data_IF_564464447884
#
_entry.id   IF_564464447884
#
_cell.length_a   1.000
_cell.length_b   1.000
_cell.length_c   1.000
_cell.angle_alpha   90.00
_cell.angle_beta   90.00
_cell.angle_gamma   90.00
#
_symmetry.space_group_name_H-M   'P 1'
#
loop_
_entity.id
_entity.type
_entity.pdbx_description
1 polymer ?
#
# COMPACT_ATOMS: atom_id res chain seq x y z
N UNK A 1 64.46 -0.77 -14.17
CA UNK A 1 62.76 -1.14 -15.13
C UNK A 1 62.00 -0.61 -14.28
N UNK A 2 61.22 0.38 -15.00
CA UNK A 2 59.92 0.71 -14.51
C UNK A 2 59.22 1.92 -15.27
N UNK A 3 59.81 2.61 -16.43
CA UNK A 3 58.90 3.67 -17.19
C UNK A 3 58.35 3.10 -18.50
N UNK A 4 58.38 1.58 -19.51
CA UNK A 4 57.49 1.14 -19.61
C UNK A 4 56.05 0.57 -19.63
N UNK A 5 55.65 1.01 -18.08
CA UNK A 5 53.90 0.78 -17.75
C UNK A 5 53.32 2.06 -17.80
N UNK A 6 54.06 2.97 -17.73
CA UNK A 6 53.66 4.51 -17.34
C UNK A 6 53.08 4.90 -18.49
N UNK A 7 53.28 4.96 -19.66
CA UNK A 7 52.82 5.72 -21.07
C UNK A 7 51.66 5.17 -21.36
N UNK A 8 50.89 3.79 -21.34
CA UNK A 8 49.51 3.77 -21.54
C UNK A 8 48.89 4.02 -20.81
N UNK A 9 48.66 4.19 -19.49
CA UNK A 9 47.86 5.13 -18.42
C UNK A 9 47.94 6.52 -19.05
N UNK A 10 49.13 6.92 -19.22
CA UNK A 10 49.53 8.63 -19.73
C UNK A 10 48.35 8.55 -20.43
N UNK A 11 48.54 7.72 -21.76
CA UNK A 11 47.67 8.34 -22.76
C UNK A 11 46.32 7.92 -22.38
N UNK A 12 45.74 6.89 -21.80
CA UNK A 12 44.42 6.80 -21.41
C UNK A 12 43.76 7.74 -20.52
N UNK A 13 44.42 8.54 -20.13
CA UNK A 13 43.65 9.58 -19.07
C UNK A 13 43.61 10.50 -20.11
N UNK A 14 44.89 11.16 -20.85
CA UNK A 14 44.54 12.34 -21.69
C UNK A 14 43.53 11.70 -22.68
N UNK A 15 43.15 10.86 -23.60
CA UNK A 15 42.10 10.12 -24.02
C UNK A 15 40.80 10.41 -23.40
N UNK A 16 40.88 10.35 -22.45
CA UNK A 16 39.40 10.08 -21.03
C UNK A 16 39.26 11.85 -21.07
N UNK A 17 39.90 12.69 -21.17
CA UNK A 17 40.25 13.83 -20.83
C UNK A 17 39.37 14.64 -21.87
N UNK A 18 39.83 14.14 -23.26
CA UNK A 18 39.43 14.91 -24.65
C UNK A 18 38.12 14.62 -25.12
N UNK A 19 37.54 13.27 -24.64
CA UNK A 19 36.60 12.71 -24.68
C UNK A 19 35.37 13.61 -23.71
N UNK A 20 35.77 13.85 -22.12
CA UNK A 20 35.42 14.48 -21.92
C UNK A 20 35.25 16.47 -21.95
N UNK A 21 35.94 16.65 -22.26
CA UNK A 21 35.60 18.18 -22.99
C UNK A 21 35.16 18.29 -24.23
N UNK A 22 35.07 16.72 -25.36
CA UNK A 22 34.18 16.92 -26.12
C UNK A 22 32.79 16.89 -25.89
N UNK A 23 32.47 16.22 -24.98
CA UNK A 23 31.08 16.11 -24.42
C UNK A 23 30.89 17.39 -23.60
N UNK A 24 31.41 18.49 -22.80
CA UNK A 24 31.06 19.22 -22.34
C UNK A 24 30.92 20.70 -23.95
N UNK A 25 31.98 20.66 -24.71
CA UNK A 25 31.31 21.18 -25.94
C UNK A 25 30.31 20.99 -27.00
N UNK A 26 29.85 19.66 -26.24
CA UNK A 26 29.02 19.86 -27.42
C UNK A 26 27.43 19.39 -26.25
N UNK A 27 27.78 19.54 -25.15
CA UNK A 27 26.43 19.98 -23.95
C UNK A 27 26.34 21.21 -23.96
N UNK A 28 27.53 22.05 -24.02
CA UNK A 28 27.42 24.14 -24.03
C UNK A 28 26.59 24.78 -24.73
N UNK A 29 26.09 24.24 -26.23
CA UNK A 29 25.12 25.21 -26.88
C UNK A 29 23.35 24.59 -25.97
N UNK A 30 23.57 23.24 -26.24
CA UNK A 30 22.23 22.90 -25.27
C UNK A 30 21.27 23.49 -24.08
N UNK A 31 22.90 23.68 -23.12
CA UNK A 31 22.84 24.73 -22.05
C UNK A 31 22.43 25.99 -22.16
N UNK A 32 22.99 26.59 -23.68
CA UNK A 32 22.12 28.74 -23.19
C UNK A 32 21.00 27.99 -23.88
N UNK A 33 21.04 27.44 -24.64
CA UNK A 33 19.19 27.29 -25.27
C UNK A 33 17.85 26.69 -24.21
N UNK A 34 18.39 26.54 -23.37
CA UNK A 34 17.74 26.05 -21.95
C UNK A 34 17.54 26.86 -21.49
N UNK A 35 18.76 27.66 -21.14
CA UNK A 35 18.87 29.18 -20.28
C UNK A 35 17.95 30.16 -21.14
N UNK A 36 17.99 30.00 -22.30
CA UNK A 36 17.20 31.56 -22.45
C UNK A 36 16.04 30.80 -22.87
N UNK A 37 15.20 29.30 -22.86
CA UNK A 37 14.11 29.42 -22.83
C UNK A 37 13.45 29.26 -21.78
N UNK A 38 14.15 28.91 -20.47
CA UNK A 38 13.95 29.21 -19.11
C UNK A 38 13.56 30.26 -18.81
N UNK A 39 14.20 31.51 -19.45
CA UNK A 39 14.64 32.95 -19.25
C UNK A 39 13.03 33.37 -19.67
N UNK A 40 13.23 33.13 -20.87
CA UNK A 40 11.46 33.58 -21.88
C UNK A 40 10.36 33.24 -20.89
N UNK A 41 10.37 31.70 -20.52
CA UNK A 41 9.22 30.97 -19.90
C UNK A 41 9.30 31.63 -18.47
N UNK A 42 10.43 32.68 -17.81
CA UNK A 42 10.26 33.46 -16.57
C UNK A 42 9.68 34.77 -17.00
N UNK A 43 9.73 35.12 -18.16
CA UNK A 43 9.14 36.50 -18.33
C UNK A 43 7.48 36.49 -19.43
N UNK A 44 6.94 35.04 -19.19
CA UNK A 44 5.65 34.67 -19.74
C UNK A 44 5.05 34.11 -18.73
N UNK A 45 5.55 33.72 -17.60
CA UNK A 45 4.66 33.15 -16.36
C UNK A 45 3.91 34.50 -15.55
N UNK A 46 4.41 35.65 -15.22
CA UNK A 46 4.03 36.44 -14.69
C UNK A 46 3.06 37.49 -16.17
N UNK A 47 3.11 37.54 -17.03
CA UNK A 47 2.37 37.88 -18.19
C UNK A 47 1.03 37.05 -18.40
N UNK A 48 1.05 35.90 -18.50
CA UNK A 48 -0.14 34.65 -18.02
C UNK A 48 -0.60 34.87 -16.60
N UNK A 49 0.12 35.08 -15.79
CA UNK A 49 -0.86 35.27 -14.44
C UNK A 49 -1.75 36.69 -14.16
N UNK A 50 -1.09 37.91 -15.20
CA UNK A 50 -1.55 39.20 -14.94
C UNK A 50 -3.41 39.11 -15.98
N UNK A 51 -2.81 38.14 -17.32
CA UNK A 51 -3.81 38.12 -18.19
C UNK A 51 -4.89 36.90 -17.91
N UNK A 52 -4.84 35.47 -17.46
CA UNK A 52 -5.31 34.87 -16.78
C UNK A 52 -6.72 35.35 -16.24
N UNK A 53 -6.82 36.34 -15.06
CA UNK A 53 -8.42 37.33 -14.40
C UNK A 53 -8.94 37.67 -15.74
N UNK A 54 -8.65 37.83 -16.80
CA UNK A 54 -9.48 38.66 -17.85
C UNK A 54 -9.64 37.24 -19.42
N UNK A 55 -9.28 36.69 -19.17
CA UNK A 55 -9.30 35.53 -19.77
C UNK A 55 -10.17 34.35 -19.35
N UNK A 56 -10.68 33.95 -18.26
CA UNK A 56 -10.99 32.98 -17.33
C UNK A 56 -12.42 33.34 -16.82
N UNK A 57 -12.52 34.62 -16.97
CA UNK A 57 -13.87 35.08 -16.49
C UNK A 57 -14.54 35.01 -15.00
N UNK A 58 -15.33 36.06 -14.63
CA UNK A 58 -15.75 35.74 -13.45
C UNK A 58 -16.06 34.30 -12.52
N UNK A 59 -16.51 33.14 -13.39
CA UNK A 59 -17.14 32.06 -12.79
C UNK A 59 -15.99 31.26 -12.47
N UNK A 60 -14.45 31.75 -12.64
CA UNK A 60 -12.86 30.92 -12.21
C UNK A 60 -13.13 30.77 -10.57
N UNK A 61 -13.10 32.09 -10.31
CA UNK A 61 -13.11 32.46 -8.79
C UNK A 61 -14.47 32.03 -7.87
N UNK A 62 -15.39 31.79 -8.32
CA UNK A 62 -16.36 30.89 -7.75
C UNK A 62 -16.46 29.43 -8.14
N UNK A 63 -15.82 28.83 -9.19
CA UNK A 63 -15.50 27.52 -9.68
C UNK A 63 -14.34 27.05 -8.64
N UNK A 64 -13.18 27.62 -8.54
CA UNK A 64 -12.17 27.52 -7.31
C UNK A 64 -12.43 27.86 -6.34
N UNK A 65 -13.46 28.39 -5.44
CA UNK A 65 -13.92 28.41 -4.31
C UNK A 65 -15.09 27.15 -4.48
N UNK A 66 -15.53 26.97 -4.99
CA UNK A 66 -16.79 25.78 -5.09
C UNK A 66 -15.75 24.40 -4.72
N UNK A 67 -14.50 24.34 -5.69
CA UNK A 67 -13.29 23.02 -5.71
C UNK A 67 -12.69 23.05 -5.25
N UNK A 68 -12.42 24.56 -4.21
CA UNK A 68 -11.57 24.33 -2.79
C UNK A 68 -12.58 24.24 -1.48
N UNK A 69 -14.14 24.49 -1.91
CA UNK A 69 -15.01 24.22 -0.37
C UNK A 69 -15.33 22.29 -1.05
N UNK A 70 -15.68 21.61 -2.15
CA UNK A 70 -15.46 20.17 -2.35
C UNK A 70 -14.59 19.72 -1.44
N UNK A 71 -12.91 20.09 -1.94
CA UNK A 71 -12.10 19.29 -1.97
C UNK A 71 -11.71 19.64 -0.23
N UNK A 72 -12.87 20.85 0.78
CA UNK A 72 -12.37 20.74 2.14
C UNK A 72 -13.33 19.77 2.81
N UNK A 73 -14.63 19.88 2.14
CA UNK A 73 -15.91 19.02 2.44
C UNK A 73 -15.32 17.24 1.93
N UNK A 74 -14.62 16.59 1.18
CA UNK A 74 -14.08 15.75 0.93
C UNK A 74 -12.81 15.26 2.19
N UNK A 75 -12.19 16.42 2.55
CA UNK A 75 -11.14 16.26 3.23
C UNK A 75 -11.33 15.77 5.05
N UNK A 76 -12.95 16.64 5.64
CA UNK A 76 -13.71 16.63 6.53
C UNK A 76 -14.43 15.03 6.27
N UNK A 77 -14.76 14.89 4.97
CA UNK A 77 -15.68 13.35 5.18
C UNK A 77 -14.21 12.23 5.34
N UNK A 78 -13.25 12.61 5.14
CA UNK A 78 -12.63 11.73 4.63
C UNK A 78 -11.50 11.26 5.83
N UNK A 79 -11.53 12.37 7.01
CA UNK A 79 -10.78 12.58 8.57
C UNK A 79 -11.87 12.11 9.35
N UNK A 80 -13.24 12.16 8.76
CA UNK A 80 -14.35 11.21 10.07
C UNK A 80 -14.20 9.97 9.43
N UNK A 81 -14.09 9.50 8.30
CA UNK A 81 -14.22 8.04 8.28
C UNK A 81 -12.68 7.59 8.48
N UNK A 82 -11.84 8.14 8.61
CA UNK A 82 -10.52 7.51 9.09
C UNK A 82 -10.21 7.53 10.81
N UNK A 83 -11.16 8.66 11.63
CA UNK A 83 -11.61 8.49 12.90
C UNK A 83 -12.56 7.31 13.61
N UNK A 84 -13.34 6.98 12.77
CA UNK A 84 -14.45 5.60 12.95
C UNK A 84 -13.58 4.64 13.06
N UNK A 85 -12.66 4.30 11.54
CA UNK A 85 -11.71 3.27 11.36
C UNK A 85 -10.92 2.80 12.29
N UNK A 86 -9.81 4.03 12.60
CA UNK A 86 -9.07 3.94 13.74
C UNK A 86 -9.62 2.82 14.88
N UNK A 87 -10.97 3.42 15.42
CA UNK A 87 -12.01 2.48 16.14
C UNK A 87 -11.63 0.95 16.12
N UNK A 88 -12.11 0.85 14.78
CA UNK A 88 -12.18 -0.19 14.36
C UNK A 88 -10.80 -0.97 14.52
N UNK A 89 -9.71 -0.51 13.92
CA UNK A 89 -8.40 -1.09 14.09
C UNK A 89 -7.53 -1.43 15.63
N UNK A 90 -8.31 -0.51 16.31
CA UNK A 90 -8.14 -0.32 17.84
C UNK A 90 -8.88 -1.50 19.00
N UNK A 91 -9.95 -1.64 18.18
CA UNK A 91 -11.00 -2.10 19.19
C UNK A 91 -10.91 -3.82 19.45
N UNK A 92 -10.49 -4.30 20.77
CA UNK A 92 -10.42 -5.64 21.14
C UNK A 92 -11.57 -6.52 20.39
N UNK A 93 -10.68 -6.88 19.07
CA UNK A 93 -11.57 -8.08 18.27
C UNK A 93 -12.54 -7.46 17.69
N UNK A 94 -12.77 -6.97 16.76
CA UNK A 94 -13.77 -6.03 15.84
C UNK A 94 -15.06 -7.06 15.58
N UNK A 95 -15.36 -8.31 15.77
CA UNK A 95 -16.32 -9.16 15.63
C UNK A 95 -16.51 -9.77 17.22
N UNK A 96 -16.12 -9.63 17.91
CA UNK A 96 -16.20 -10.07 19.72
C UNK A 96 -16.58 -9.14 20.55
N UNK A 97 -17.55 -9.46 21.16
CA UNK A 97 -18.41 -9.05 22.64
C UNK A 97 -16.93 -8.70 23.42
N UNK A 98 -16.32 -8.12 23.74
CA UNK A 98 -15.09 -7.96 24.67
C UNK A 98 -15.61 -6.86 25.77
N UNK A 99 -15.51 -7.24 27.08
CA UNK A 99 -15.89 -6.26 27.86
C UNK A 99 -14.87 -4.67 27.81
N UNK A 100 -15.46 -3.62 28.21
CA UNK A 100 -15.24 -2.62 28.24
C UNK A 100 -13.40 -2.74 29.16
N UNK A 101 -12.61 -2.49 28.62
CA UNK A 101 -10.86 -2.45 29.55
C UNK A 101 -9.74 -2.78 28.73
N UNK A 102 -8.76 -3.27 29.43
CA UNK A 102 -7.94 -4.23 28.62
C UNK A 102 -8.25 -5.99 29.29
N UNK A 103 -8.22 -6.54 28.43
CA UNK A 103 -9.05 -7.86 28.29
C UNK A 103 -8.22 -8.96 29.42
N UNK A 104 -8.11 -10.17 30.38
CA UNK A 104 -7.77 -10.76 30.41
C UNK A 104 -7.06 -11.83 29.82
N UNK A 105 -5.77 -12.42 29.70
CA UNK A 105 -4.76 -12.93 29.27
C UNK A 105 -5.54 -14.26 28.39
N UNK A 106 -6.53 -14.75 29.08
CA UNK A 106 -7.21 -16.35 29.27
C UNK A 106 -8.12 -15.71 28.05
N UNK A 107 -9.05 -14.55 28.51
CA UNK A 107 -10.26 -13.78 27.36
C UNK A 107 -9.73 -13.71 26.56
N UNK A 108 -8.54 -12.65 26.61
CA UNK A 108 -8.03 -12.40 25.09
C UNK A 108 -7.56 -13.76 23.93
N UNK A 109 -6.55 -14.57 24.83
CA UNK A 109 -6.23 -15.82 24.05
C UNK A 109 -7.88 -16.70 23.25
N UNK A 110 -9.16 -16.71 23.99
CA UNK A 110 -10.17 -16.96 23.82
C UNK A 110 -10.83 -16.61 22.65
N UNK A 111 -11.11 -15.06 22.91
CA UNK A 111 -11.65 -14.29 21.71
C UNK A 111 -10.59 -14.22 20.07
N UNK A 112 -9.23 -14.10 20.52
CA UNK A 112 -8.58 -14.29 19.55
C UNK A 112 -8.64 -15.42 18.23
N UNK A 113 -8.70 -16.54 18.90
CA UNK A 113 -8.68 -18.00 18.21
C UNK A 113 -10.48 -18.01 17.66
N UNK A 114 -11.51 -17.13 18.67
CA UNK A 114 -12.62 -17.45 17.79
C UNK A 114 -12.71 -16.74 17.25
N UNK A 115 -12.27 -15.23 16.90
CA UNK A 115 -11.85 -14.78 15.58
C UNK A 115 -11.85 -15.31 14.54
N UNK A 116 -9.78 -15.89 14.68
CA UNK A 116 -9.69 -16.83 13.37
C UNK A 116 -10.76 -17.81 12.94
N UNK A 117 -11.30 -18.45 14.05
CA UNK A 117 -11.95 -19.57 13.51
C UNK A 117 -13.26 -19.07 12.57
N UNK A 118 -13.93 -18.04 13.21
CA UNK A 118 -14.85 -17.47 12.23
C UNK A 118 -14.33 -16.91 11.20
N UNK A 119 -13.36 -16.25 10.82
CA UNK A 119 -12.65 -15.40 9.29
C UNK A 119 -12.38 -16.99 9.23
N UNK A 120 -12.03 -17.60 9.34
CA UNK A 120 -11.36 -19.20 8.51
C UNK A 120 -12.46 -19.92 8.09
N UNK A 121 -14.05 -19.63 8.70
CA UNK A 121 -15.14 -20.05 8.20
C UNK A 121 -15.99 -19.35 7.07
N UNK A 122 -15.76 -18.26 7.42
CA UNK A 122 -16.31 -17.08 6.50
C UNK A 122 -15.21 -17.17 5.18
N UNK A 123 -14.02 -16.96 5.26
CA UNK A 123 -13.49 -17.06 3.59
C UNK A 123 -13.45 -18.45 3.22
N UNK A 124 -13.42 -19.66 3.98
CA UNK A 124 -13.63 -21.01 3.17
C UNK A 124 -15.07 -20.81 2.49
N UNK A 125 -16.30 -20.02 3.12
CA UNK A 125 -17.36 -20.32 2.94
C UNK A 125 -17.51 -19.21 1.62
N UNK A 126 -16.63 -18.21 1.06
CA UNK A 126 -16.72 -17.60 0.29
C UNK A 126 -15.50 -18.25 -1.17
N UNK A 127 -15.27 -19.30 -0.59
CA UNK A 127 -14.72 -20.37 -1.41
C UNK A 127 -15.00 -21.09 -2.14
N UNK A 128 -15.55 -22.13 -1.26
CA UNK A 128 -16.95 -23.03 -1.75
C UNK A 128 -17.81 -22.47 -2.73
N UNK A 129 -18.18 -21.21 -2.41
CA UNK A 129 -19.30 -20.73 -3.21
C UNK A 129 -18.95 -20.22 -4.63
N UNK A 130 -17.06 -20.46 -4.92
CA UNK A 130 -16.55 -20.28 -6.10
C UNK A 130 -15.82 -21.28 -6.69
N UNK A 131 -16.70 -22.34 -5.97
CA UNK A 131 -15.63 -23.74 -6.34
C UNK A 131 -13.92 -23.91 -6.64
N UNK A 132 -13.60 -23.39 -5.29
CA UNK A 132 -12.13 -23.39 -5.12
C UNK A 132 -12.37 -23.87 -3.97
N UNK A 133 -11.24 -25.02 -3.95
CA UNK A 133 -10.77 -25.62 -2.19
C UNK A 133 -9.61 -25.07 -1.97
N UNK A 134 -10.14 -24.55 -0.61
CA UNK A 134 -9.01 -24.16 0.46
C UNK A 134 -9.22 -24.78 1.55
N UNK A 135 -8.53 -26.23 1.78
CA UNK A 135 -8.69 -27.09 2.57
C UNK A 135 -7.97 -26.21 4.10
N UNK A 136 -6.97 -25.40 3.73
CA UNK A 136 -6.23 -24.52 5.02
C UNK A 136 -5.56 -23.24 4.66
N UNK A 137 -6.74 -22.71 5.30
CA UNK A 137 -6.68 -21.12 5.24
C UNK A 137 -5.37 -20.36 6.00
N UNK A 138 -4.38 -20.00 5.59
CA UNK A 138 -3.18 -19.42 6.08
C UNK A 138 -3.53 -18.15 6.94
N UNK A 139 -3.72 -18.30 8.29
CA UNK A 139 -3.87 -17.32 8.67
C UNK A 139 -2.44 -17.06 9.73
N UNK A 140 -2.11 -15.30 9.89
CA UNK A 140 -1.16 -14.93 11.08
C UNK A 140 -1.68 -15.81 12.62
N UNK A 141 -0.46 -16.60 13.03
CA UNK A 141 -0.33 -17.75 13.86
C UNK A 141 0.45 -16.79 15.27
N UNK A 142 0.25 -16.22 15.75
CA UNK A 142 1.35 -15.63 17.05
C UNK A 142 2.41 -16.39 17.74
N UNK A 143 3.04 -16.39 18.13
CA UNK A 143 3.98 -17.48 19.24
C UNK A 143 3.54 -17.77 20.56
N UNK A 144 2.41 -16.88 21.02
CA UNK A 144 1.97 -17.27 22.38
C UNK A 144 0.83 -18.58 21.95
N UNK A 145 0.31 -18.73 20.62
CA UNK A 145 -1.05 -19.35 20.21
C UNK A 145 0.15 -21.12 20.31
N UNK A 146 1.28 -20.56 19.81
CA UNK A 146 2.38 -22.13 19.55
C UNK A 146 2.79 -22.42 20.22
N UNK A 147 3.54 -21.81 21.83
CA UNK A 147 4.41 -22.40 22.61
C UNK A 147 3.48 -21.90 23.80
N UNK A 148 2.44 -21.91 24.24
CA UNK A 148 1.37 -21.55 25.52
C UNK A 148 2.32 -20.73 26.42
N UNK A 149 2.72 -19.75 25.58
CA UNK A 149 3.59 -18.60 26.61
C UNK A 149 2.10 -17.31 27.24
N UNK A 150 2.42 -16.95 27.99
CA UNK A 150 1.49 -15.94 28.32
C UNK A 150 1.32 -14.77 27.92
N UNK A 151 0.89 -13.93 26.77
CA UNK A 151 0.93 -12.98 26.12
C UNK A 151 1.26 -11.72 26.78
N UNK A 152 2.60 -11.00 26.83
CA UNK A 152 2.64 -9.11 26.97
C UNK A 152 1.19 -8.42 26.96
N UNK A 153 1.23 -7.15 27.50
CA UNK A 153 0.30 -6.15 27.01
C UNK A 153 0.45 -5.51 25.45
N UNK A 154 2.19 -5.24 25.44
CA UNK A 154 2.38 -4.82 24.57
C UNK A 154 1.68 -5.67 23.08
N UNK A 155 2.20 -7.18 23.53
CA UNK A 155 1.87 -8.29 22.04
C UNK A 155 0.45 -8.25 21.81
N UNK A 156 -0.25 -8.45 23.06
CA UNK A 156 -2.09 -8.27 22.44
C UNK A 156 -2.28 -7.35 22.10
N UNK A 157 -1.72 -6.03 22.43
CA UNK A 157 -1.95 -4.96 21.22
C UNK A 157 -1.53 -4.99 19.87
N UNK A 158 -0.15 -5.40 19.87
CA UNK A 158 0.31 -5.97 18.73
C UNK A 158 -0.84 -6.73 17.80
N UNK A 159 -1.17 -8.30 18.46
CA UNK A 159 -1.44 -9.05 17.67
C UNK A 159 -3.18 -8.60 17.76
N UNK A 160 -4.37 -8.08 18.42
CA UNK A 160 -4.78 -7.46 18.29
C UNK A 160 -5.11 -6.89 17.19
N UNK A 161 -4.09 -5.90 16.66
CA UNK A 161 -4.30 -4.98 15.81
C UNK A 161 -4.01 -6.03 13.88
N UNK A 162 -3.32 -6.38 14.49
CA UNK A 162 -2.78 -7.24 13.01
C UNK A 162 -3.77 -8.33 12.62
N UNK A 163 -4.57 -8.95 13.88
CA UNK A 163 -5.79 -10.18 13.67
C UNK A 163 -7.17 -9.25 13.06
N UNK A 164 -6.98 -7.57 13.90
CA UNK A 164 -7.94 -6.93 13.33
C UNK A 164 -8.01 -6.65 11.39
N UNK A 165 -6.62 -6.12 11.47
CA UNK A 165 -6.20 -6.00 10.00
C UNK A 165 -6.61 -7.10 8.88
N UNK A 166 -5.64 -7.92 8.96
CA UNK A 166 -5.92 -9.38 8.97
C UNK A 166 -7.18 -9.72 8.10
N UNK A 167 -8.26 -9.18 8.93
CA UNK A 167 -9.70 -10.44 8.85
C UNK A 167 -10.17 -8.81 7.69
N UNK A 168 -9.84 -7.70 8.36
CA UNK A 168 -10.62 -6.60 7.14
C UNK A 168 -10.42 -7.15 5.71
N UNK A 169 -8.93 -7.21 5.29
CA UNK A 169 -8.49 -7.44 4.38
C UNK A 169 -8.82 -8.58 3.63
N UNK A 170 -8.87 -9.49 4.58
CA UNK A 170 -9.23 -11.05 3.75
C UNK A 170 -10.51 -11.03 3.48
N UNK A 171 -11.48 -10.55 4.14
CA UNK A 171 -13.38 -10.34 4.14
C UNK A 171 -13.25 -9.31 2.67
N UNK A 172 -12.41 -8.25 2.60
CA UNK A 172 -12.17 -7.56 1.39
C UNK A 172 -11.99 -8.62 0.08
N UNK A 173 -10.79 -8.85 -0.11
CA UNK A 173 -10.49 -9.44 -0.90
C UNK A 173 -11.10 -11.14 -1.67
N UNK A 174 -11.65 -11.64 -0.23
CA UNK A 174 -12.89 -12.61 -0.49
C UNK A 174 -13.91 -12.61 -1.14
N UNK A 175 -14.36 -10.94 -1.36
CA UNK A 175 -15.63 -10.48 -2.25
C UNK A 175 -14.76 -10.42 -3.29
N UNK A 176 -13.81 -10.18 -3.58
CA UNK A 176 -13.39 -9.82 -4.99
C UNK A 176 -12.86 -11.58 -5.23
N UNK A 177 -13.27 -12.36 -4.84
CA UNK A 177 -12.49 -13.63 -5.38
C UNK A 177 -11.00 -14.48 -5.34
N UNK A 178 -10.34 -13.14 -4.56
CA UNK A 178 -8.93 -13.20 -4.37
C UNK A 178 -8.97 -14.27 -2.84
N UNK A 179 -8.31 -15.32 -2.36
CA UNK A 179 -8.05 -16.10 -1.62
C UNK A 179 -6.54 -16.13 -1.27
N UNK A 180 -6.38 -15.95 0.24
CA UNK A 180 -4.45 -15.95 0.36
C UNK A 180 -3.83 -17.52 -0.02
N UNK A 181 -2.84 -17.14 -0.58
CA UNK A 181 -2.29 -18.91 -0.44
C UNK A 181 -1.25 -18.96 0.83
N UNK A 182 -0.79 -17.58 0.95
CA UNK A 182 0.46 -17.61 2.60
C UNK A 182 -0.56 -16.44 3.60
N UNK A 183 -0.10 -16.75 4.29
CA UNK A 183 -0.54 -15.52 5.56
C UNK A 183 -0.06 -14.50 5.31
N UNK A 184 -0.59 -13.26 6.16
CA UNK A 184 0.05 -11.38 5.94
C UNK A 184 0.91 -11.61 6.13
N UNK A 185 1.64 -10.86 5.73
CA UNK A 185 3.18 -10.86 6.23
C UNK A 185 3.11 -9.12 6.46
N UNK A 186 3.21 -9.05 7.73
CA UNK A 186 3.74 -7.77 8.28
C UNK A 186 5.04 -7.00 8.54
N UNK A 187 5.60 -6.13 8.26
CA UNK A 187 6.73 -5.74 8.73
C UNK A 187 6.60 -4.72 9.56
N UNK A 188 7.61 -5.03 10.30
CA UNK A 188 7.84 -4.25 11.81
C UNK A 188 7.92 -2.75 11.74
N UNK A 189 6.51 -2.27 12.35
CA UNK A 189 6.67 -0.81 12.71
C UNK A 189 5.83 0.06 11.98
N UNK A 190 4.80 0.54 13.37
CA UNK A 190 3.88 1.52 13.07
C UNK A 190 4.68 2.63 13.24
N UNK A 191 5.86 2.93 12.58
CA UNK A 191 6.65 3.93 12.72
C UNK A 191 5.78 5.32 11.84
N UNK A 192 6.25 6.51 12.45
CA UNK A 192 6.06 7.74 11.99
C UNK A 192 6.54 7.86 10.17
N UNK A 193 5.81 8.29 10.06
CA UNK A 193 6.26 8.74 8.31
C UNK A 193 7.28 9.88 8.54
N UNK A 194 8.07 9.89 8.20
CA UNK A 194 9.24 11.14 8.24
C UNK A 194 8.96 12.35 7.92
N UNK A 195 8.77 13.25 9.60
CA UNK A 195 8.10 14.34 9.50
C UNK A 195 7.17 14.61 10.64
N UNK A 196 6.30 15.68 10.66
CA UNK A 196 5.43 16.19 12.06
C UNK A 196 3.98 15.44 10.93
N UNK A 197 3.91 14.43 10.32
CA UNK A 197 2.84 13.40 9.96
C UNK A 197 1.85 13.34 10.93
N UNK A 198 0.58 13.89 11.23
CA UNK A 198 -0.31 12.98 11.90
C UNK A 198 -0.77 11.11 11.98
N UNK A 199 -0.13 11.19 11.22
CA UNK A 199 -0.12 9.33 10.79
C UNK A 199 1.05 8.96 10.98
N UNK A 200 0.38 7.25 11.73
CA UNK A 200 1.54 6.16 11.12
C UNK A 200 1.37 4.85 10.18
N UNK A 201 2.59 4.92 9.73
CA UNK A 201 2.15 4.22 8.74
C UNK A 201 2.92 2.46 9.12
N UNK A 202 2.13 1.74 8.77
CA UNK A 202 2.61 0.52 8.58
C UNK A 202 2.42 -0.37 7.22
N UNK A 203 4.21 -1.18 6.80
CA UNK A 203 3.64 -1.82 5.67
C UNK A 203 3.46 -3.16 6.20
N UNK A 204 2.87 -4.12 4.98
CA UNK A 204 2.33 -5.21 5.00
C UNK A 204 2.19 -5.96 3.48
N UNK A 205 2.33 -7.12 3.45
CA UNK A 205 2.32 -7.95 2.14
C UNK A 205 1.10 -9.05 2.32
N UNK A 206 0.33 -8.58 1.00
CA UNK A 206 -0.81 -9.54 0.94
C UNK A 206 -0.75 -10.61 -0.19
N UNK A 207 -0.54 -11.88 0.24
CA UNK A 207 -0.66 -13.29 -0.51
C UNK A 207 -1.71 -13.78 -1.68
N UNK A 208 -1.95 -13.07 -2.91
CA UNK A 208 -3.33 -13.54 -2.98
C UNK A 208 -3.40 -13.95 -4.48
N UNK A 209 -4.15 -15.58 -4.27
CA UNK A 209 -4.51 -16.24 -5.58
C UNK A 209 -5.67 -15.79 -6.31
N UNK A 210 -6.02 -15.68 -6.99
CA UNK A 210 -7.06 -15.15 -8.05
C UNK A 210 -6.92 -15.50 -9.55
N UNK A 211 -8.31 -15.41 -9.92
CA UNK A 211 -8.46 -15.57 -11.23
C UNK A 211 -7.59 -14.68 -11.91
N UNK A 212 -7.24 -14.38 -13.22
CA UNK A 212 -6.71 -13.43 -14.28
C UNK A 212 -7.37 -12.58 -14.05
N UNK A 213 -8.64 -12.48 -14.35
CA UNK A 213 -9.40 -11.44 -14.98
C UNK A 213 -9.98 -10.77 -13.30
N UNK A 214 -9.59 -11.24 -12.60
CA UNK A 214 -10.21 -10.52 -10.95
C UNK A 214 -9.32 -9.51 -10.02
N UNK A 215 -8.31 -9.26 -10.91
CA UNK A 215 -7.32 -8.42 -10.59
C UNK A 215 -7.31 -6.76 -10.12
N UNK A 216 -8.09 -6.40 -10.78
CA UNK A 216 -8.60 -5.15 -10.96
C UNK A 216 -9.25 -4.93 -9.45
N UNK A 217 -10.58 -6.02 -9.86
CA UNK A 217 -11.36 -6.11 -8.61
C UNK A 217 -11.10 -6.09 -7.54
N UNK A 218 -9.92 -6.94 -7.48
CA UNK A 218 -9.40 -6.89 -6.24
C UNK A 218 -8.00 -6.28 -5.77
N UNK A 219 -7.42 -5.69 -6.32
CA UNK A 219 -7.19 -3.73 -5.97
C UNK A 219 -8.03 -2.78 -5.97
N UNK A 220 -8.86 -2.80 -6.03
CA UNK A 220 -9.96 -1.75 -6.14
C UNK A 220 -10.82 -2.38 -5.06
N UNK A 221 -10.88 -3.52 -4.69
CA UNK A 221 -11.17 -3.65 -3.35
C UNK A 221 -10.40 -3.61 -2.20
N UNK A 222 -9.16 -3.79 -2.39
CA UNK A 222 -7.74 -3.22 -1.09
C UNK A 222 -8.00 -1.71 -1.38
N UNK A 223 -8.08 -1.06 -1.89
CA UNK A 223 -8.06 0.86 -2.30
C UNK A 223 -9.37 1.20 -1.69
N UNK A 224 -10.59 0.47 -1.25
CA UNK A 224 -11.76 0.76 -1.04
C UNK A 224 -12.05 0.34 0.49
N UNK A 225 -11.45 -0.83 0.89
CA UNK A 225 -11.16 -1.53 1.99
C UNK A 225 -12.96 -1.64 2.32
N UNK A 226 -13.89 -1.92 1.56
CA UNK A 226 -15.52 -1.87 1.87
C UNK A 226 -15.60 -0.42 2.40
N UNK A 227 -15.40 0.77 2.43
CA UNK A 227 -15.64 2.05 3.29
C UNK A 227 -15.42 2.55 4.19
N UNK A 228 -14.55 1.06 4.84
CA UNK A 228 -13.68 1.38 6.27
C UNK A 228 -12.29 1.47 6.56
N UNK A 229 -11.32 1.48 4.81
CA UNK A 229 -9.92 1.36 5.09
C UNK A 229 -9.33 2.99 5.16
N UNK A 230 -8.27 2.49 6.03
CA UNK A 230 -6.98 3.07 5.90
C UNK A 230 -6.70 3.56 4.54
N UNK A 231 -6.01 4.94 4.37
CA UNK A 231 -5.27 5.04 3.43
C UNK A 231 -4.46 4.62 2.89
N UNK A 232 -5.20 3.07 1.96
CA UNK A 232 -4.36 2.05 1.76
C UNK A 232 -3.38 2.46 0.71
N UNK A 233 -2.26 2.47 0.52
CA UNK A 233 -1.33 2.78 -0.86
C UNK A 233 -0.80 1.16 -1.25
N UNK A 234 -0.98 1.14 -2.55
CA UNK A 234 -0.36 -0.24 -3.05
C UNK A 234 1.17 0.71 -3.42
N UNK A 235 1.79 -0.25 -3.04
CA UNK A 235 3.57 0.02 -3.31
C UNK A 235 4.42 -0.59 -4.49
N UNK A 236 3.77 -2.11 -4.21
CA UNK A 236 4.30 -3.28 -5.37
C UNK A 236 3.24 -3.93 -5.34
N UNK A 237 3.26 -4.37 -6.55
CA UNK A 237 2.44 -5.74 -6.83
C UNK A 237 3.65 -6.53 -7.78
N UNK A 238 3.34 -7.71 -7.48
CA UNK A 238 4.29 -8.62 -8.24
C UNK A 238 2.88 -9.84 -8.86
N UNK A 239 3.07 -10.03 -9.85
CA UNK A 239 2.76 -11.34 -10.30
C UNK A 239 3.15 -12.42 -10.92
N UNK A 240 2.52 -13.67 -10.89
CA UNK A 240 2.52 -14.69 -11.37
C UNK A 240 1.98 -15.86 -11.78
N UNK A 241 1.90 -16.43 -12.52
CA UNK A 241 0.87 -17.08 -13.28
C UNK A 241 1.37 -18.46 -12.68
N UNK A 242 -0.07 -19.23 -12.07
CA UNK A 242 0.20 -20.38 -11.21
C UNK A 242 0.05 -21.67 -12.58
N UNK A 243 0.97 -22.45 -12.12
CA UNK A 243 0.67 -23.80 -13.44
C UNK A 243 -0.45 -24.56 -13.55
N UNK A 244 -1.15 -24.34 -14.28
CA UNK A 244 -2.35 -25.08 -15.34
C UNK A 244 -2.48 -26.33 -14.59
N UNK A 245 -3.16 -26.97 -13.56
CA UNK A 245 -3.81 -27.86 -13.27
C UNK A 245 -3.81 -29.15 -14.58
N UNK A 246 -3.22 -30.37 -14.50
CA UNK A 246 -3.47 -31.43 -15.71
C UNK A 246 -5.07 -31.53 -16.27
N UNK A 247 -5.70 -31.18 -15.30
CA UNK A 247 -6.81 -31.34 -15.87
C UNK A 247 -7.88 -29.52 -15.48
N UNK A 248 -8.10 -28.87 -16.74
CA UNK A 248 -9.35 -27.75 -16.54
C UNK A 248 -10.11 -27.93 -17.00
N UNK A 249 -11.96 -27.75 -16.48
CA UNK A 249 -12.92 -27.81 -16.70
C UNK A 249 -12.79 -26.36 -17.94
N UNK A 250 -14.18 -26.65 -18.92
CA UNK A 250 -14.34 -25.33 -19.72
C UNK A 250 -14.42 -23.92 -19.26
N UNK A 251 -14.68 -23.71 -17.92
CA UNK A 251 -15.12 -22.75 -17.10
C UNK A 251 -14.13 -22.18 -16.02
N UNK A 252 -12.67 -23.48 -15.79
CA UNK A 252 -11.55 -23.03 -14.70
C UNK A 252 -11.14 -21.52 -15.20
N UNK A 253 -11.05 -20.61 -15.06
CA UNK A 253 -10.14 -19.49 -15.38
C UNK A 253 -8.83 -19.60 -14.79
N UNK A 254 -7.54 -19.58 -15.58
CA UNK A 254 -6.31 -19.80 -15.11
C UNK A 254 -5.99 -18.53 -13.74
N UNK A 255 -5.46 -19.48 -12.87
CA UNK A 255 -4.94 -18.58 -11.56
C UNK A 255 -3.73 -17.86 -12.05
N UNK A 256 -3.51 -16.46 -10.94
CA UNK A 256 -2.46 -15.79 -10.77
C UNK A 256 -1.93 -15.69 -9.07
N UNK A 257 -0.95 -16.03 -8.81
CA UNK A 257 -0.62 -15.72 -7.56
C UNK A 257 -0.05 -14.28 -7.77
N UNK A 258 -0.36 -13.69 -6.64
CA UNK A 258 -0.35 -11.67 -6.34
C UNK A 258 0.43 -11.81 -5.09
N UNK A 259 1.49 -10.90 -4.94
CA UNK A 259 2.31 -10.43 -4.14
C UNK A 259 1.69 -8.81 -4.24
N UNK A 260 1.12 -8.53 -3.44
CA UNK A 260 0.58 -6.42 -2.86
C UNK A 260 1.38 -6.42 -1.38
N UNK A 261 2.33 -5.37 -1.36
CA UNK A 261 2.33 -4.71 -0.74
C UNK A 261 2.42 -3.27 -0.47
N UNK A 262 1.21 -3.47 0.61
CA UNK A 262 0.47 -2.31 0.96
C UNK A 262 0.91 -1.39 2.31
N UNK A 263 0.48 -0.11 2.44
CA UNK A 263 0.95 0.63 3.15
C UNK A 263 -0.12 1.52 3.81
N UNK A 264 -0.55 0.91 5.12
CA UNK A 264 -1.82 1.68 5.39
C UNK A 264 -1.50 2.51 6.56
N UNK A 265 -1.98 4.02 6.38
CA UNK A 265 -1.78 4.93 7.03
C UNK A 265 -3.08 5.35 7.79
N UNK A 266 -2.59 5.70 9.34
CA UNK A 266 -3.44 5.85 10.72
C UNK A 266 -3.49 6.90 11.20
N UNK A 267 -3.96 7.51 12.02
CA UNK A 267 -3.47 8.72 12.94
C UNK A 267 -3.16 8.06 14.38
N UNK A 268 -2.26 9.21 13.96
CA UNK A 268 -1.68 8.99 15.34
C UNK A 268 -2.65 9.94 16.88
N UNK A 269 -2.65 9.20 18.07
CA UNK A 269 -3.39 9.85 19.26
C UNK A 269 -2.50 10.51 19.64
#
# INVERSE_FOLDING_TARGET
MRWKTLMPAIWGISALVVVLLAVVLWLAPAQERLQTELLHARGEVPRLRSELPSLVGASYRDDLQRSLGDTAGLRAGFETELKKQALVVERWFSDVKMVEGVPARDEFVSAFRFQQDELRREIVGKAAARRRDLENLPLNTPAFVQNDQPPTLEEMKRVQREANLESLLLRCVGDAGAFPYRAVDFQEGWDAVAGDSPFRESSLTVHLSLPAGALHDTLRALCELRGAGPIVRIETLTTRPRALPNRMGPDDLPLIDADILLVLSSFRK
#
